data_IF_664431939344
#
_entry.id   IF_664431939344
#
_cell.length_a   1.000
_cell.length_b   1.000
_cell.length_c   1.000
_cell.angle_alpha   90.00
_cell.angle_beta   90.00
_cell.angle_gamma   90.00
#
_symmetry.space_group_name_H-M   'P 1'
#
loop_
_entity.id
_entity.type
_entity.pdbx_description
1 polymer ?
#
# COMPACT_ATOMS: atom_id res chain seq x y z
N UNK A 1 -9.80 -5.39 -16.06
CA UNK A 1 -9.04 -5.40 -14.47
C UNK A 1 -9.95 -6.72 -13.78
N UNK A 2 -9.24 -8.22 -13.63
CA UNK A 2 -10.13 -8.93 -12.67
C UNK A 2 -9.72 -8.67 -11.20
N UNK A 3 -10.95 -8.70 -10.12
CA UNK A 3 -10.80 -8.56 -8.91
C UNK A 3 -11.13 -9.66 -8.13
N UNK A 4 -10.66 -9.94 -7.40
CA UNK A 4 -10.42 -11.36 -5.99
C UNK A 4 -10.72 -10.77 -4.80
N UNK A 5 -11.44 -11.68 -3.81
CA UNK A 5 -11.08 -11.54 -2.67
C UNK A 5 -10.11 -12.68 -2.26
N UNK A 6 -9.12 -11.72 -1.01
CA UNK A 6 -7.99 -12.42 -0.50
C UNK A 6 -8.57 -14.12 -0.35
N UNK A 7 -9.42 -13.85 0.92
CA UNK A 7 -10.23 -14.98 1.15
C UNK A 7 -10.63 -16.35 0.29
N UNK A 8 -10.73 -15.57 -1.02
CA UNK A 8 -11.21 -17.01 -1.85
C UNK A 8 -10.28 -18.28 -1.97
N UNK A 9 -10.80 -19.51 -1.64
CA UNK A 9 -10.35 -20.45 -1.58
C UNK A 9 -9.40 -21.01 -2.76
N UNK A 10 -9.84 -20.41 -4.21
CA UNK A 10 -8.58 -20.42 -5.14
C UNK A 10 -6.96 -19.76 -5.23
N UNK A 11 -7.40 -18.57 -3.83
CA UNK A 11 -5.88 -17.82 -3.94
C UNK A 11 -4.73 -18.82 -3.20
N UNK A 12 -3.82 -18.57 -3.63
CA UNK A 12 -2.70 -19.29 -3.10
C UNK A 12 -1.19 -18.38 -3.29
N UNK A 13 -0.44 -18.38 -2.88
CA UNK A 13 1.21 -17.72 -2.55
C UNK A 13 2.02 -18.99 -2.87
N UNK A 14 3.11 -18.83 -3.53
CA UNK A 14 3.93 -19.45 -3.77
C UNK A 14 5.21 -19.50 -3.28
N UNK A 15 6.46 -20.28 -3.28
CA UNK A 15 7.66 -19.89 -2.69
C UNK A 15 8.46 -18.46 -2.83
N UNK A 16 8.23 -17.80 -3.71
CA UNK A 16 8.37 -16.68 -3.43
C UNK A 16 7.46 -15.81 -3.29
N UNK A 17 6.01 -16.05 -2.38
CA UNK A 17 5.37 -15.07 -2.01
C UNK A 17 4.47 -14.20 -2.74
N UNK A 18 4.58 -14.79 -4.34
CA UNK A 18 3.60 -14.21 -5.57
C UNK A 18 2.55 -14.76 -5.55
N UNK A 19 1.55 -13.88 -5.44
CA UNK A 19 0.34 -14.17 -5.76
C UNK A 19 -0.56 -15.03 -7.14
N UNK A 20 -1.16 -16.46 -7.01
CA UNK A 20 -1.55 -17.20 -7.92
C UNK A 20 -3.19 -17.04 -7.58
N UNK A 21 -4.04 -17.09 -8.66
CA UNK A 21 -5.47 -17.39 -8.70
C UNK A 21 -5.22 -18.89 -9.34
N UNK A 22 -6.43 -19.83 -8.88
CA UNK A 22 -6.05 -20.99 -9.88
C UNK A 22 -5.14 -21.68 -10.37
N UNK A 23 -4.17 -21.32 -9.56
CA UNK A 23 -2.71 -21.95 -10.07
C UNK A 23 -2.15 -21.09 -11.24
N UNK A 24 -2.45 -20.08 -11.36
CA UNK A 24 -1.32 -19.17 -12.11
C UNK A 24 -1.49 -17.78 -11.48
N UNK A 25 -0.10 -17.20 -11.95
CA UNK A 25 0.42 -15.74 -11.31
C UNK A 25 -0.68 -14.72 -11.56
N UNK A 26 -1.33 -14.08 -10.77
CA UNK A 26 -2.15 -13.42 -10.53
C UNK A 26 -2.16 -11.83 -11.29
N UNK A 27 -2.82 -11.38 -12.23
CA UNK A 27 -2.78 -9.62 -12.55
C UNK A 27 -4.35 -9.18 -12.36
N UNK A 28 -4.16 -8.65 -11.57
CA UNK A 28 -5.49 -7.39 -11.12
C UNK A 28 -5.86 -6.95 -9.83
N UNK A 29 -6.54 -6.09 -9.15
CA UNK A 29 -6.78 -6.18 -7.84
C UNK A 29 -7.52 -7.52 -6.72
N UNK A 30 -6.53 -6.77 -5.57
CA UNK A 30 -7.48 -8.31 -4.38
C UNK A 30 -7.83 -7.14 -3.39
N UNK A 31 -9.16 -8.04 -2.65
CA UNK A 31 -9.78 -6.75 -1.81
C UNK A 31 -9.72 -7.54 -0.50
N UNK A 32 -9.33 -7.44 0.31
CA UNK A 32 -9.51 -7.80 2.04
C UNK A 32 -10.57 -7.13 2.49
N UNK A 33 -11.34 -8.48 3.39
CA UNK A 33 -12.57 -7.93 4.32
C UNK A 33 -12.19 -8.38 5.83
N UNK A 34 -12.06 -7.75 6.29
CA UNK A 34 -12.23 -7.86 8.13
C UNK A 34 -13.45 -7.66 8.90
N UNK A 35 -14.51 -9.09 9.03
CA UNK A 35 -15.31 -8.85 10.00
C UNK A 35 -16.38 -8.49 8.94
N UNK A 36 -16.53 -8.31 7.61
CA UNK A 36 -18.09 -7.67 6.77
C UNK A 36 -16.83 -6.30 6.29
N UNK A 37 -16.24 -5.80 6.88
CA UNK A 37 -15.63 -4.26 6.35
C UNK A 37 -14.34 -4.04 5.33
N UNK A 38 -14.43 -4.14 4.29
CA UNK A 38 -13.23 -3.74 3.45
C UNK A 38 -12.05 -3.21 4.15
N UNK A 39 -10.59 -4.01 4.34
CA UNK A 39 -9.80 -3.11 4.78
C UNK A 39 -8.29 -3.14 4.09
N UNK A 40 -8.73 -3.32 2.89
CA UNK A 40 -7.58 -3.79 1.81
C UNK A 40 -7.65 -3.56 0.12
N UNK A 41 -7.56 -2.93 -0.59
CA UNK A 41 -7.42 -3.26 -1.83
C UNK A 41 -5.76 -2.75 -2.78
N UNK A 42 -5.16 -3.88 -3.45
CA UNK A 42 -3.90 -4.07 -3.45
C UNK A 42 -3.91 -4.47 -5.28
N UNK A 43 -3.24 -3.36 -6.36
CA UNK A 43 -3.10 -4.21 -7.24
C UNK A 43 -1.59 -5.31 -7.02
N UNK A 44 -1.81 -5.87 -8.44
CA UNK A 44 -1.15 -7.09 -8.02
C UNK A 44 -0.60 -7.23 -9.99
N UNK A 45 0.27 -7.65 -10.33
CA UNK A 45 1.05 -7.75 -11.61
C UNK A 45 1.88 -8.89 -11.78
N UNK A 46 1.77 -9.97 -12.26
CA UNK A 46 2.45 -11.47 -12.48
C UNK A 46 2.94 -12.02 -10.87
N UNK A 47 1.68 -11.61 -10.18
CA UNK A 47 1.59 -12.34 -8.73
C UNK A 47 2.40 -11.35 -7.53
N UNK A 48 3.02 -10.31 -8.02
CA UNK A 48 3.60 -9.31 -7.24
C UNK A 48 2.72 -8.07 -6.94
N UNK A 49 2.62 -7.55 -5.50
CA UNK A 49 2.26 -6.14 -5.59
C UNK A 49 2.73 -4.98 -6.70
N UNK A 50 2.35 -4.52 -7.62
CA UNK A 50 2.62 -3.78 -8.47
C UNK A 50 1.58 -2.56 -9.13
N UNK A 51 1.27 -1.53 -8.60
CA UNK A 51 1.05 -0.58 -8.69
C UNK A 51 0.26 -0.20 -7.43
N UNK A 52 -1.49 1.00 -7.99
CA UNK A 52 -2.01 1.51 -6.23
C UNK A 52 -2.74 0.78 -5.31
N UNK A 53 -2.36 1.13 -3.56
CA UNK A 53 -2.88 0.33 -2.86
C UNK A 53 -3.76 1.05 -2.26
N UNK A 54 -4.92 0.74 -1.40
CA UNK A 54 -5.42 1.43 -0.26
C UNK A 54 -5.91 0.48 0.49
N UNK A 55 -5.66 1.10 1.86
CA UNK A 55 -6.34 0.19 3.21
C UNK A 55 -7.11 1.47 3.97
N UNK A 56 -8.29 0.70 4.46
CA UNK A 56 -9.46 1.34 5.62
C UNK A 56 -9.26 0.61 6.48
N UNK A 57 -9.56 1.92 7.64
CA UNK A 57 -9.73 1.37 9.11
C UNK A 57 -11.25 0.70 9.03
N UNK A 58 -11.61 -0.53 10.39
CA UNK A 58 -12.78 -0.91 10.36
C UNK A 58 -14.29 0.07 10.45
N UNK A 59 -14.01 1.58 10.37
CA UNK A 59 -14.86 2.35 10.18
C UNK A 59 -15.02 3.40 9.05
N UNK A 60 -14.19 2.79 8.12
CA UNK A 60 -14.16 2.95 6.65
C UNK A 60 -13.45 4.10 6.39
N UNK A 61 -12.71 4.87 7.01
CA UNK A 61 -11.53 5.76 7.22
C UNK A 61 -10.36 5.21 6.70
N UNK A 62 -10.15 6.02 5.01
CA UNK A 62 -9.16 5.89 4.72
C UNK A 62 -7.84 5.46 5.59
N UNK A 63 -7.04 4.72 5.80
CA UNK A 63 -6.13 4.13 6.96
C UNK A 63 -4.73 4.29 6.10
N UNK A 64 -4.56 3.87 4.77
CA UNK A 64 -3.20 4.04 3.58
C UNK A 64 -3.43 4.19 2.52
N UNK A 65 -2.33 4.93 1.69
CA UNK A 65 -2.32 4.76 0.49
C UNK A 65 -1.15 4.79 -0.41
N UNK A 66 -0.65 4.48 -1.39
CA UNK A 66 0.50 4.58 -2.06
C UNK A 66 0.45 3.61 -3.30
N UNK A 67 1.88 3.78 -3.35
CA UNK A 67 2.15 2.53 -5.13
C UNK A 67 3.13 1.77 -4.74
N UNK A 68 3.18 0.04 -4.94
CA UNK A 68 4.12 -1.05 -5.00
C UNK A 68 4.74 -0.39 -6.47
N UNK A 69 5.97 -1.18 -6.08
CA UNK A 69 6.64 -1.88 -7.87
C UNK A 69 7.28 -3.40 -7.15
N UNK A 70 7.64 -4.26 -7.67
CA UNK A 70 7.46 -5.50 -7.15
C UNK A 70 7.52 -5.55 -5.72
N UNK A 71 6.23 -5.59 -5.07
CA UNK A 71 6.36 -5.73 -3.78
C UNK A 71 6.67 -4.89 -2.59
N UNK A 72 7.82 -3.49 -3.09
CA UNK A 72 8.37 -2.29 -2.53
C UNK A 72 7.51 -0.99 -2.78
N UNK A 73 7.81 -0.12 -1.72
CA UNK A 73 6.94 1.43 -2.06
C UNK A 73 7.49 2.17 -2.44
N UNK A 74 7.09 2.74 -3.66
CA UNK A 74 7.24 3.61 -4.76
C UNK A 74 6.88 4.44 -4.83
N UNK A 75 7.52 5.86 -4.96
CA UNK A 75 6.73 7.19 -5.04
C UNK A 75 6.23 7.64 -3.67
N UNK A 76 4.99 8.06 -3.41
CA UNK A 76 4.65 9.01 -2.50
C UNK A 76 3.18 7.33 -1.68
N UNK A 77 3.68 7.87 -0.64
CA UNK A 77 3.13 7.16 0.65
C UNK A 77 2.31 8.16 1.59
N UNK A 78 1.32 8.10 2.02
CA UNK A 78 0.26 8.76 2.84
C UNK A 78 -0.13 7.49 4.23
N UNK A 79 -0.39 7.99 5.23
CA UNK A 79 -1.21 7.41 6.06
C UNK A 79 -2.24 8.42 7.04
N UNK A 80 -3.20 7.79 7.37
CA UNK A 80 -4.18 8.95 8.22
C UNK A 80 -4.36 8.24 9.41
N UNK A 81 -4.42 9.11 10.55
CA UNK A 81 -5.35 8.46 11.82
C UNK A 81 -6.73 8.45 11.81
N UNK A 82 -7.37 7.55 12.47
CA UNK A 82 -9.13 7.42 12.62
C UNK A 82 -9.50 8.30 12.62
N UNK A 83 -9.24 9.87 12.85
CA UNK A 83 -9.73 10.63 12.76
C UNK A 83 -10.00 11.28 11.46
N UNK A 84 -9.14 10.86 10.81
CA UNK A 84 -8.98 11.51 9.49
C UNK A 84 -7.63 12.31 9.38
N UNK A 85 -7.19 12.99 10.02
CA UNK A 85 -5.97 13.40 9.81
C UNK A 85 -4.90 12.61 9.00
N UNK A 86 -4.14 13.40 8.59
CA UNK A 86 -2.91 12.96 7.82
C UNK A 86 -1.64 12.78 8.70
N UNK A 87 -1.40 11.30 8.92
CA UNK A 87 -0.46 10.93 10.21
C UNK A 87 1.05 10.84 9.40
N UNK A 88 0.99 10.40 8.51
CA UNK A 88 2.66 10.23 8.00
C UNK A 88 2.10 10.19 6.10
N UNK A 89 3.78 11.05 5.84
CA UNK A 89 3.76 11.04 4.08
C UNK A 89 4.92 10.72 4.01
N UNK A 90 5.21 9.94 3.30
CA UNK A 90 6.71 9.26 2.73
C UNK A 90 6.79 9.20 0.95
N UNK A 91 7.99 9.50 0.99
CA UNK A 91 8.85 9.72 -0.76
C UNK A 91 9.45 8.65 -0.82
N UNK A 92 9.42 7.67 -1.92
CA UNK A 92 10.31 6.69 -2.41
C UNK A 92 10.45 7.11 -3.85
N UNK A 93 11.89 6.66 -4.32
CA UNK A 93 12.31 6.46 -5.67
C UNK A 93 10.70 5.79 -6.50
N UNK A 94 11.54 5.72 -7.95
CA UNK A 94 9.99 5.56 -8.63
C UNK A 94 10.64 3.75 -9.21
N UNK A 95 12.14 3.37 -8.26
CA UNK A 95 12.12 1.84 -8.74
C UNK A 95 12.11 1.11 -6.96
N UNK A 96 11.27 1.80 -6.40
CA UNK A 96 11.15 1.53 -4.62
C UNK A 96 12.31 1.74 -3.87
N UNK A 97 11.70 1.72 -2.64
CA UNK A 97 12.80 0.98 -0.94
C UNK A 97 13.97 2.38 -1.19
N UNK A 98 14.25 3.18 -2.03
CA UNK A 98 15.04 4.23 -1.37
C UNK A 98 14.00 5.64 -0.67
N UNK A 99 14.30 5.95 0.71
CA UNK A 99 13.53 6.86 0.74
C UNK A 99 13.85 8.32 0.58
N UNK A 100 13.34 9.21 0.22
CA UNK A 100 13.65 10.41 -0.17
C UNK A 100 12.82 11.84 0.54
N UNK A 101 12.46 11.12 1.45
CA UNK A 101 11.64 11.88 2.41
C UNK A 101 10.42 11.57 3.31
N UNK A 102 10.26 12.12 4.64
CA UNK A 102 9.67 11.60 5.94
C UNK A 102 8.72 12.84 6.53
N UNK A 103 7.48 12.66 6.67
CA UNK A 103 6.97 13.71 7.68
C UNK A 103 5.99 12.62 8.35
N UNK A 104 6.03 12.74 9.43
CA UNK A 104 5.08 12.83 10.69
C UNK A 104 4.17 13.64 11.36
N UNK A 105 3.12 13.36 11.61
CA UNK A 105 2.14 14.33 12.54
C UNK A 105 1.25 13.84 13.72
N UNK A 106 0.55 14.15 14.63
CA UNK A 106 -0.72 13.82 15.31
C UNK A 106 -1.69 14.06 15.07
N UNK A 107 -2.43 13.28 16.04
CA UNK A 107 -4.03 13.35 15.82
C UNK A 107 -4.27 14.79 15.53
N UNK A 108 -3.91 15.93 16.03
CA UNK A 108 -4.17 17.26 16.06
C UNK A 108 -3.29 18.05 14.73
N UNK A 109 -2.68 17.16 13.77
CA UNK A 109 -1.94 17.46 12.46
C UNK A 109 -0.57 18.19 13.06
N UNK A 110 -0.17 18.42 13.93
CA UNK A 110 0.97 18.95 14.18
C UNK A 110 2.01 18.07 13.83
N UNK A 111 3.23 18.75 13.40
CA UNK A 111 3.96 17.88 12.96
C UNK A 111 5.13 17.49 13.92
N UNK A 112 5.54 16.37 14.00
CA UNK A 112 6.13 15.97 15.15
C UNK A 112 7.26 15.26 14.72
N UNK A 113 7.81 14.75 13.17
CA UNK A 113 8.72 14.77 12.50
C UNK A 113 8.84 15.20 11.15
N UNK A 114 9.91 15.67 10.70
CA UNK A 114 10.14 16.40 9.31
C UNK A 114 11.39 15.67 8.62
N UNK A 115 11.63 14.87 7.89
CA UNK A 115 13.19 14.59 7.02
C UNK A 115 12.87 14.42 5.27
N UNK A 116 13.90 15.34 5.13
CA UNK A 116 13.94 15.32 3.30
C UNK A 116 15.46 14.81 2.98
N UNK A 117 15.76 14.13 2.26
CA UNK A 117 16.79 13.61 1.53
C UNK A 117 17.15 14.60 0.09
N UNK A 118 17.28 15.70 -0.01
CA UNK A 118 17.73 16.40 -0.93
C UNK A 118 19.16 16.39 -1.72
N UNK A 119 19.49 14.56 -2.16
CA UNK A 119 20.40 14.52 -2.67
C UNK A 119 20.33 15.80 -4.29
N UNK A 120 21.39 16.52 -4.11
CA UNK A 120 21.09 17.41 -5.85
C UNK A 120 21.86 16.04 -6.62
N UNK A 121 20.64 15.91 -7.53
CA UNK A 121 21.16 15.34 -8.95
C UNK A 121 21.84 16.34 -9.51
N UNK A 122 23.41 16.26 -9.16
CA UNK A 122 24.59 16.92 -10.12
C UNK A 122 25.14 16.25 -11.52
#
# INVERSE_FOLDING_TARGET
>A
MQRIDLDDPEVDLDYAQRLLYRGELFTGEVEEYLAGHRVSLVTYTDGYRDGPFREWYKSGVLRAEGTMRMGCLSGEYKSWHENGVLATKKLHNAEGGTPLSHYEWDEEGRPTRAWENTTPQG
#
